data_IF_426516326982
#
_entry.id   IF_426516326982
#
_cell.length_a   1.000
_cell.length_b   1.000
_cell.length_c   1.000
_cell.angle_alpha   90.00
_cell.angle_beta   90.00
_cell.angle_gamma   90.00
#
_symmetry.space_group_name_H-M   'P 1'
#
loop_
_entity.id
_entity.type
_entity.pdbx_description
1 polymer ?
#
# COMPACT_ATOMS: atom_id res chain seq x y z
N UNK A 1 -1.88 14.35 -13.79
CA UNK A 1 -2.04 14.22 -12.32
C UNK A 1 -1.33 13.21 -11.81
N UNK A 2 -1.85 13.13 -10.37
CA UNK A 2 -1.15 12.40 -9.86
C UNK A 2 -1.88 10.86 -9.69
N UNK A 3 -3.07 10.72 -9.96
CA UNK A 3 -3.58 9.64 -10.48
C UNK A 3 -3.46 9.09 -11.36
N UNK A 4 -2.90 9.33 -12.70
CA UNK A 4 -2.86 9.37 -13.90
C UNK A 4 -1.62 8.47 -14.10
N UNK A 5 -0.47 8.91 -13.07
CA UNK A 5 0.74 8.54 -12.52
C UNK A 5 0.89 6.82 -11.73
N UNK A 6 -0.09 7.05 -10.74
CA UNK A 6 -0.58 5.81 -9.88
C UNK A 6 -1.18 5.00 -11.08
N UNK A 7 -2.02 4.90 -11.95
CA UNK A 7 -2.45 4.21 -12.65
C UNK A 7 -1.81 3.67 -14.01
N UNK A 8 -1.20 4.53 -14.05
CA UNK A 8 -0.04 3.93 -15.64
C UNK A 8 1.07 3.04 -14.74
N UNK A 9 1.80 3.04 -13.37
CA UNK A 9 2.23 2.13 -12.43
C UNK A 9 2.01 1.14 -12.17
N UNK A 10 0.59 0.92 -11.95
CA UNK A 10 -0.74 -0.38 -11.48
C UNK A 10 -0.67 -1.05 -13.07
N UNK A 11 -0.39 -0.19 -14.48
CA UNK A 11 -0.67 -1.06 -15.55
C UNK A 11 0.47 -1.64 -15.55
N UNK A 12 1.82 -1.08 -15.50
CA UNK A 12 2.82 -1.58 -15.38
C UNK A 12 3.31 -2.93 -14.70
N UNK A 13 3.28 -2.65 -13.54
CA UNK A 13 3.05 -3.69 -12.50
C UNK A 13 2.21 -5.08 -12.70
N UNK A 14 0.98 -4.74 -13.61
CA UNK A 14 0.06 -5.67 -13.68
C UNK A 14 1.19 -6.72 -14.88
N UNK A 15 1.59 -5.68 -15.60
CA UNK A 15 2.31 -6.70 -16.87
C UNK A 15 3.69 -7.26 -16.57
N UNK A 16 4.03 -6.76 -15.54
CA UNK A 16 5.40 -7.71 -15.05
C UNK A 16 4.94 -8.53 -14.25
N UNK A 17 3.81 -8.59 -13.45
CA UNK A 17 3.27 -10.16 -12.68
C UNK A 17 2.76 -10.98 -14.12
N UNK A 18 1.91 -10.56 -14.92
CA UNK A 18 1.71 -11.24 -15.96
C UNK A 18 2.59 -11.79 -16.39
N UNK A 19 3.92 -11.23 -16.93
CA UNK A 19 5.04 -11.84 -17.17
C UNK A 19 5.95 -12.95 -16.01
N UNK A 20 5.96 -12.83 -15.16
CA UNK A 20 6.22 -13.37 -13.91
C UNK A 20 5.57 -15.06 -13.81
N UNK A 21 4.16 -14.65 -13.92
CA UNK A 21 3.30 -15.28 -13.50
C UNK A 21 3.47 -16.85 -15.06
N UNK A 22 4.21 -16.28 -16.11
CA UNK A 22 4.17 -17.20 -17.02
C UNK A 22 5.44 -18.18 -16.83
N UNK A 23 6.32 -17.27 -16.38
CA UNK A 23 8.00 -18.22 -15.95
C UNK A 23 8.07 -19.07 -14.92
N UNK A 24 6.66 -18.81 -13.53
CA UNK A 24 6.64 -19.67 -12.87
C UNK A 24 5.88 -20.88 -13.49
N UNK A 25 5.37 -20.59 -14.38
CA UNK A 25 3.87 -21.60 -15.05
C UNK A 25 3.03 -21.20 -13.98
N UNK A 26 2.30 -20.35 -13.22
CA UNK A 26 0.82 -20.11 -13.06
C UNK A 26 0.18 -19.33 -14.00
N UNK A 27 -1.03 -19.94 -13.54
CA UNK A 27 -2.16 -19.68 -14.26
C UNK A 27 -3.14 -17.95 -12.98
N UNK A 28 -2.75 -17.25 -13.77
CA UNK A 28 -3.57 -15.90 -13.56
C UNK A 28 -4.51 -15.23 -14.35
N UNK A 29 -5.31 -14.67 -14.21
CA UNK A 29 -6.18 -13.86 -14.92
C UNK A 29 -5.53 -12.31 -14.90
N UNK A 30 -6.49 -11.78 -15.94
CA UNK A 30 -6.07 -10.13 -16.11
C UNK A 30 -6.35 -9.30 -14.58
N UNK A 31 -7.57 -9.60 -13.78
CA UNK A 31 -8.10 -8.93 -13.14
C UNK A 31 -7.17 -9.45 -11.79
N UNK A 32 -6.63 -10.47 -11.78
CA UNK A 32 -5.55 -11.21 -10.28
C UNK A 32 -4.56 -10.82 -10.92
N UNK A 33 -3.59 -10.46 -12.18
CA UNK A 33 -2.64 -9.98 -11.80
C UNK A 33 -2.69 -7.94 -11.93
N UNK A 34 -3.38 -7.06 -11.96
CA UNK A 34 -4.00 -6.36 -11.80
C UNK A 34 -3.98 -5.80 -10.10
N UNK A 35 -4.67 -6.96 -9.56
CA UNK A 35 -4.49 -7.26 -7.69
C UNK A 35 -3.31 -7.13 -7.36
N UNK A 36 -2.48 -7.91 -7.86
CA UNK A 36 -1.23 -7.72 -7.39
C UNK A 36 -0.37 -6.94 -7.39
N UNK A 37 -0.49 -6.25 -8.79
CA UNK A 37 0.22 -5.56 -9.08
C UNK A 37 -0.27 -3.96 -8.09
N UNK A 38 -1.19 -3.63 -7.89
CA UNK A 38 -1.99 -2.39 -7.07
C UNK A 38 -1.41 -2.36 -5.88
N UNK A 39 -1.45 -3.85 -5.69
CA UNK A 39 -0.72 -3.81 -3.81
C UNK A 39 0.51 -3.76 -3.52
N UNK A 40 1.68 -3.82 -4.53
CA UNK A 40 2.67 -4.22 -4.67
C UNK A 40 3.66 -2.99 -4.30
N UNK A 41 3.07 -1.75 -3.88
CA UNK A 41 3.80 -0.51 -3.42
C UNK A 41 4.72 0.00 -4.29
N UNK A 42 4.20 -0.17 -5.78
CA UNK A 42 4.81 0.71 -6.91
C UNK A 42 6.52 -0.06 -7.33
N UNK A 43 6.69 -1.60 -6.98
CA UNK A 43 8.07 -1.82 -7.00
C UNK A 43 8.04 -2.99 -7.75
N UNK A 44 8.41 -3.85 -8.57
CA UNK A 44 8.92 -4.89 -8.96
C UNK A 44 9.17 -6.21 -8.37
N UNK A 45 9.90 -5.72 -7.43
CA UNK A 45 10.53 -6.99 -6.53
C UNK A 45 9.17 -7.17 -5.48
N UNK A 46 8.38 -6.14 -5.17
CA UNK A 46 7.67 -6.76 -4.46
C UNK A 46 6.57 -7.19 -5.28
N UNK A 47 6.35 -6.74 -5.93
CA UNK A 47 5.18 -7.65 -7.19
C UNK A 47 5.39 -9.23 -7.08
N UNK A 48 6.72 -9.35 -7.31
CA UNK A 48 7.19 -11.18 -7.79
C UNK A 48 6.74 -11.30 -6.15
N UNK A 49 7.36 -10.87 -5.07
CA UNK A 49 7.20 -11.41 -3.81
C UNK A 49 5.60 -11.72 -3.33
N UNK A 50 4.90 -10.77 -3.46
CA UNK A 50 3.58 -11.08 -3.45
C UNK A 50 2.68 -11.92 -4.44
N UNK A 51 3.15 -11.80 -5.47
CA UNK A 51 2.75 -13.16 -6.52
C UNK A 51 3.06 -14.75 -5.92
N UNK A 52 4.62 -14.42 -5.80
CA UNK A 52 5.16 -16.10 -4.77
C UNK A 52 3.97 -16.53 -4.07
N UNK A 53 3.41 -15.56 -3.20
CA UNK A 53 2.65 -15.93 -1.67
C UNK A 53 1.10 -15.91 -2.20
N UNK A 54 0.92 -15.65 -2.77
CA UNK A 54 -0.12 -15.89 -3.95
C UNK A 54 -1.02 -16.78 -4.51
N UNK A 55 0.40 -16.98 -5.13
CA UNK A 55 0.98 -18.80 -5.88
C UNK A 55 0.28 -19.82 -4.66
N UNK A 56 1.23 -19.76 -4.04
CA UNK A 56 1.66 -20.21 -2.84
C UNK A 56 -0.16 -21.01 -2.42
N UNK A 57 -0.90 -19.98 -1.81
CA UNK A 57 -2.12 -19.78 -1.47
C UNK A 57 -3.19 -20.60 -2.09
N UNK A 58 -2.79 -20.22 -3.56
CA UNK A 58 -3.84 -20.67 -4.57
C UNK A 58 -3.69 -21.79 -4.67
N UNK A 59 -2.29 -22.43 -4.83
CA UNK A 59 -1.79 -23.89 -4.83
C UNK A 59 -2.95 -24.96 -3.72
N UNK A 60 -2.66 -24.27 -2.49
CA UNK A 60 -2.95 -25.06 -1.12
C UNK A 60 -4.86 -24.82 -1.47
N UNK A 61 -5.37 -23.81 -1.34
CA UNK A 61 -6.66 -23.42 -1.22
C UNK A 61 -7.34 -23.38 -2.31
N UNK A 62 -7.06 -23.59 -3.91
CA UNK A 62 -7.54 -23.80 -4.91
C UNK A 62 -7.23 -24.54 -6.02
N UNK A 63 -7.20 -24.19 -7.00
CA UNK A 63 -7.05 -25.47 -8.00
C UNK A 63 -6.15 -24.59 -9.02
N UNK A 64 -5.51 -23.83 -8.08
CA UNK A 64 -3.96 -22.95 -8.81
C UNK A 64 -3.76 -22.01 -9.52
N UNK A 65 -5.20 -21.53 -10.10
CA UNK A 65 -5.58 -20.50 -10.84
C UNK A 65 -5.40 -19.21 -9.90
N UNK A 66 -5.08 -18.08 -10.45
CA UNK A 66 -4.96 -16.86 -9.20
C UNK A 66 -6.03 -16.16 -10.12
N UNK A 67 -7.42 -15.84 -9.49
CA UNK A 67 -8.41 -14.74 -9.98
C UNK A 67 -8.48 -13.74 -9.25
N UNK A 68 -9.10 -12.89 -9.56
CA UNK A 68 -9.14 -11.54 -8.52
C UNK A 68 -9.62 -11.81 -7.36
N UNK A 69 -10.53 -12.78 -7.17
CA UNK A 69 -11.45 -13.39 -5.33
C UNK A 69 -9.99 -13.94 -5.28
N UNK A 70 -9.22 -14.60 -5.49
CA UNK A 70 -8.17 -15.23 -5.06
C UNK A 70 -7.14 -14.46 -4.86
N UNK A 71 -6.55 -13.61 -5.71
CA UNK A 71 -5.71 -12.89 -4.62
C UNK A 71 -6.17 -11.69 -4.22
N UNK A 72 -6.91 -11.02 -4.40
CA UNK A 72 -7.63 -10.47 -2.75
C UNK A 72 -7.48 -11.31 -1.89
N UNK A 73 -8.46 -12.29 -1.92
CA UNK A 73 -8.57 -12.97 -0.53
C UNK A 73 -6.98 -13.43 0.16
N UNK A 74 -6.01 -13.51 -0.66
CA UNK A 74 -4.70 -13.91 -0.35
C UNK A 74 -3.87 -12.55 0.34
N UNK A 75 -4.19 -11.78 -0.38
CA UNK A 75 -3.47 -10.27 0.01
C UNK A 75 -4.21 -9.81 1.43
N UNK A 76 -5.45 -9.88 1.42
CA UNK A 76 -5.98 -9.58 2.77
C UNK A 76 -5.67 -10.45 4.03
N UNK A 77 -5.10 -12.07 3.84
CA UNK A 77 -4.75 -12.58 4.58
C UNK A 77 -3.23 -11.99 5.10
N UNK A 78 -2.27 -11.25 3.84
CA UNK A 78 -1.32 -10.67 4.25
C UNK A 78 -1.37 -9.28 4.72
N UNK A 79 -2.20 -8.86 5.09
CA UNK A 79 -2.82 -7.71 5.43
C UNK A 79 -1.87 -6.41 4.70
N UNK A 80 -2.17 -6.70 3.54
CA UNK A 80 -1.46 -5.67 2.22
C UNK A 80 -3.22 -5.26 1.89
N UNK A 81 -3.46 -3.89 2.12
CA UNK A 81 -4.70 -3.24 2.05
C UNK A 81 -4.74 -2.86 0.38
N UNK A 82 -6.02 -2.86 -0.02
CA UNK A 82 -6.33 -2.08 -1.83
C UNK A 82 -5.20 -1.23 -2.28
N UNK A 83 -4.26 -0.60 -1.43
CA UNK A 83 -3.74 0.91 -2.04
C UNK A 83 -2.28 0.42 -1.96
N UNK A 84 -1.66 -0.97 -1.14
CA UNK A 84 -0.37 -1.79 -1.06
C UNK A 84 -0.28 -0.93 0.45
N UNK A 85 -0.69 -0.54 1.22
CA UNK A 85 -0.47 -0.02 2.46
C UNK A 85 -0.48 -1.43 3.67
N UNK A 86 0.64 -1.73 4.03
CA UNK A 86 0.35 -2.52 5.45
C UNK A 86 0.43 -2.18 6.49
N UNK A 87 1.03 -3.14 7.58
CA UNK A 87 -0.12 -3.11 9.22
C UNK A 87 0.67 -1.64 9.53
N UNK A 88 2.29 -1.35 9.35
CA UNK A 88 3.06 -0.03 9.68
C UNK A 88 2.57 1.16 9.02
N UNK A 89 2.33 1.01 7.62
CA UNK A 89 1.55 2.13 7.35
C UNK A 89 0.58 2.91 7.67
N UNK A 90 -0.72 1.86 8.22
CA UNK A 90 -1.91 2.18 8.28
C UNK A 90 -1.77 2.46 10.45
N UNK A 91 -1.02 1.72 10.95
CA UNK A 91 -0.49 2.47 12.38
C UNK A 91 0.14 3.31 12.19
N UNK A 92 0.71 4.24 11.18
CA UNK A 92 1.79 5.63 11.30
C UNK A 92 0.27 6.52 10.76
N UNK A 93 -0.63 5.79 9.99
CA UNK A 93 -1.65 7.06 9.53
C UNK A 93 -2.56 7.49 11.18
N UNK A 94 -3.21 6.21 11.18
CA UNK A 94 -3.75 5.95 12.43
C UNK A 94 -3.54 7.16 13.54
N UNK A 95 -2.20 6.57 13.96
CA UNK A 95 -1.50 7.81 15.40
C UNK A 95 -1.82 9.09 14.37
N UNK A 96 -1.68 9.58 13.69
CA UNK A 96 -1.77 11.13 13.05
C UNK A 96 -2.81 11.52 13.08
N UNK A 97 -3.94 10.60 12.88
CA UNK A 97 -5.21 10.86 13.26
C UNK A 97 -5.82 11.14 14.56
N UNK A 98 -5.75 9.57 15.56
CA UNK A 98 -5.85 9.66 16.57
C UNK A 98 -5.56 10.47 17.88
N UNK A 99 -3.99 10.19 17.76
CA UNK A 99 -3.19 10.98 18.93
C UNK A 99 -2.72 12.11 18.27
N UNK A 100 -2.13 12.62 17.50
CA UNK A 100 -1.81 13.68 17.15
C UNK A 100 -3.64 14.78 16.44
N UNK A 101 -4.55 14.31 16.27
CA UNK A 101 -5.81 14.61 15.81
C UNK A 101 -5.56 15.62 14.52
N UNK A 102 -4.75 15.33 13.37
CA UNK A 102 -4.71 15.78 12.21
C UNK A 102 -3.60 16.61 11.81
N UNK A 103 -3.08 17.17 13.33
CA UNK A 103 -2.06 18.58 13.67
C UNK A 103 -0.52 17.71 13.03
N UNK A 104 0.19 19.10 12.62
CA UNK A 104 1.14 18.27 11.59
C UNK A 104 2.34 17.74 13.07
N UNK A 105 2.90 16.64 12.86
CA UNK A 105 3.82 16.19 13.48
C UNK A 105 5.37 15.93 13.03
N UNK A 106 6.52 16.08 13.69
CA UNK A 106 8.12 15.90 13.37
C UNK A 106 8.23 14.20 13.21
N UNK A 107 8.93 14.01 12.58
CA UNK A 107 9.44 12.39 12.50
C UNK A 107 10.10 12.19 13.62
N UNK A 108 10.44 12.60 14.45
CA UNK A 108 11.03 12.12 15.61
C UNK A 108 9.72 11.31 16.75
N UNK A 109 8.99 12.30 16.79
CA UNK A 109 7.96 12.62 17.56
C UNK A 109 6.42 11.40 17.37
N UNK A 110 6.62 10.91 15.57
CA UNK A 110 5.79 10.10 14.60
C UNK A 110 6.43 9.09 15.23
N UNK A 111 7.89 8.68 15.58
CA UNK A 111 8.67 7.41 15.27
C UNK A 111 8.72 6.80 16.81
N UNK A 112 8.57 7.48 17.81
CA UNK A 112 8.19 7.53 18.87
C UNK A 112 6.97 7.30 18.95
N UNK A 113 6.05 7.55 18.55
CA UNK A 113 4.53 7.07 18.94
C UNK A 113 4.23 6.01 18.08
N UNK A 114 4.50 5.47 16.95
CA UNK A 114 4.27 3.81 16.38
C UNK A 114 5.75 3.00 16.84
N UNK A 115 6.57 3.51 17.60
CA UNK A 115 7.51 2.46 17.57
C UNK A 115 8.43 1.85 16.83
N UNK A 116 8.93 2.87 15.73
CA UNK A 116 9.06 2.67 14.52
C UNK A 116 10.65 3.69 14.53
N UNK A 117 11.71 3.44 13.76
CA UNK A 117 12.85 4.19 13.55
C UNK A 117 12.56 5.36 13.03
N UNK A 118 13.05 6.55 13.06
CA UNK A 118 13.15 7.71 12.69
C UNK A 118 13.23 7.47 10.91
N UNK A 119 14.41 7.11 10.84
CA UNK A 119 14.85 6.53 9.42
C UNK A 119 14.74 5.82 8.57
N UNK A 120 13.95 5.16 8.70
CA UNK A 120 12.83 3.82 8.61
C UNK A 120 11.67 4.40 8.19
N UNK A 121 10.83 5.09 8.82
CA UNK A 121 10.22 5.93 8.06
C UNK A 121 10.54 6.83 7.32
N UNK A 122 11.40 7.87 7.15
CA UNK A 122 11.87 8.84 6.31
C UNK A 122 11.82 7.71 4.81
N UNK A 123 12.85 6.73 5.11
CA UNK A 123 13.33 6.04 3.91
C UNK A 123 12.11 5.32 3.23
N UNK A 124 11.50 4.46 3.83
CA UNK A 124 10.32 3.24 3.50
C UNK A 124 9.28 3.81 3.36
N UNK A 125 8.53 4.15 4.83
CA UNK A 125 7.06 4.62 4.68
C UNK A 125 6.88 5.61 3.66
N UNK A 126 7.29 6.82 4.70
CA UNK A 126 6.95 8.14 3.91
C UNK A 126 7.22 8.44 2.61
N UNK A 127 7.95 8.55 1.85
CA UNK A 127 8.13 8.63 0.03
C UNK A 127 6.54 7.53 -0.84
N UNK A 128 6.24 6.41 -0.09
CA UNK A 128 5.49 5.72 -0.20
C UNK A 128 4.07 7.16 -0.25
N UNK A 129 3.81 7.06 1.12
CA UNK A 129 2.45 7.70 1.39
C UNK A 129 2.44 9.02 1.18
N UNK A 130 3.71 9.64 0.66
CA UNK A 130 3.77 10.84 -0.14
C UNK A 130 2.65 10.69 -1.36
N UNK A 131 3.57 9.85 -1.82
CA UNK A 131 3.47 9.50 -3.88
C UNK A 131 2.21 9.39 -3.71
N UNK A 132 1.69 8.78 -2.51
CA UNK A 132 0.25 8.04 -3.17
C UNK A 132 -0.63 9.19 -2.62
N UNK A 133 -0.24 10.27 -2.28
CA UNK A 133 -0.92 11.11 -1.60
C UNK A 133 -2.09 11.15 -0.17
N UNK A 134 -1.08 10.58 0.68
CA UNK A 134 -1.94 10.48 2.11
C UNK A 134 -1.28 11.02 2.88
N UNK A 135 -0.09 11.22 3.03
CA UNK A 135 0.28 12.43 4.13
C UNK A 135 1.32 13.36 3.03
N UNK A 136 1.59 14.45 3.65
CA UNK A 136 2.22 15.66 3.07
C UNK A 136 3.46 16.53 3.91
N UNK A 137 4.69 16.71 3.68
CA UNK A 137 5.19 17.69 4.60
C UNK A 137 5.20 18.97 4.55
N UNK A 138 4.79 19.64 5.59
CA UNK A 138 4.40 21.49 6.14
C UNK A 138 6.00 21.40 6.85
N UNK A 139 6.07 22.81 6.78
CA UNK A 139 6.90 23.73 7.53
C UNK A 139 6.95 23.33 9.10
N UNK A 140 5.42 22.32 9.55
CA UNK A 140 5.86 22.35 10.88
C UNK A 140 5.56 20.82 11.31
N UNK A 141 5.60 20.07 10.27
CA UNK A 141 5.67 18.61 9.97
C UNK A 141 4.85 17.85 9.10
N UNK A 142 4.96 16.81 9.25
CA UNK A 142 4.18 16.04 8.23
C UNK A 142 2.65 16.00 8.67
N UNK A 143 1.43 16.41 7.52
CA UNK A 143 0.18 16.48 7.95
C UNK A 143 -0.40 15.27 7.00
N UNK A 144 -1.91 15.15 7.26
CA UNK A 144 -2.70 14.02 6.28
C UNK A 144 -3.21 14.95 5.57
N UNK A 145 -3.75 14.37 4.40
CA UNK A 145 -4.01 15.07 3.25
C UNK A 145 -5.76 14.48 3.62
N UNK A 146 -7.06 15.28 2.86
CA UNK A 146 -8.75 14.54 3.26
C UNK A 146 -8.30 13.14 2.62
N UNK A 147 -7.89 12.67 1.60
CA UNK A 147 -7.96 11.21 0.76
C UNK A 147 -7.40 10.08 2.25
N UNK A 148 -6.52 10.87 2.57
CA UNK A 148 -6.28 9.70 4.04
C UNK A 148 -7.46 9.47 5.26
N UNK A 149 -7.95 10.55 5.38
CA UNK A 149 -8.92 9.97 6.18
C UNK A 149 -10.35 9.47 5.71
N UNK A 150 -10.25 9.44 4.63
CA UNK A 150 -11.16 8.48 3.85
C UNK A 150 -10.80 7.23 3.50
N UNK A 151 -9.72 7.42 3.33
CA UNK A 151 -9.08 5.52 3.25
C UNK A 151 -9.30 5.23 4.45
N UNK A 152 -9.03 5.58 5.36
CA UNK A 152 -8.70 5.26 6.76
C UNK A 152 -10.39 5.16 7.49
N UNK A 153 -11.28 5.38 6.91
CA UNK A 153 -12.49 5.34 7.41
C UNK A 153 -12.96 6.30 8.03
N UNK A 154 -12.13 7.65 8.71
CA UNK A 154 -12.35 8.43 9.19
C UNK A 154 -13.36 9.70 8.12
N UNK A 155 -14.18 10.39 9.50
CA UNK A 155 -14.94 11.61 8.67
C UNK A 155 -13.60 12.75 8.60
N UNK A 156 -13.53 13.14 7.12
CA UNK A 156 -12.70 14.46 7.09
C UNK A 156 -13.05 15.85 7.76
N UNK A 157 -11.65 15.98 8.24
CA UNK A 157 -12.06 17.24 9.35
C UNK A 157 -12.35 18.67 8.77
N UNK A 158 -12.75 19.98 8.76
CA UNK A 158 -13.53 21.06 8.03
C UNK A 158 -11.99 21.57 7.60
N UNK A 159 -10.97 21.58 8.54
CA UNK A 159 -9.62 22.14 8.19
C UNK A 159 -8.26 21.18 8.11
N UNK A 160 -7.97 21.15 6.74
CA UNK A 160 -6.37 20.40 6.50
C UNK A 160 -5.62 21.49 6.69
N UNK A 161 -4.55 21.36 7.60
CA UNK A 161 -3.29 21.64 7.71
C UNK A 161 -2.24 21.53 6.57
#
# INVERSE_FOLDING_TARGET
>A
AASDVYKRQDEELKVIVERSAELLGVKIDEAGAMEVGKRSRGTPRLANRLLKRVRDFAQVRYDGMITYEVAQTALNLLEVDSMGLDATDRNLLEAMITKFMGKPVGLDTLAAAIGEDSGTIEDVYEPFLIQRGLIKRTPRGRALTAFAYEHMGYPVPEEIY
#
